data_IF_884717704122
#
_entry.id   IF_884717704122
#
_cell.length_a   1.000
_cell.length_b   1.000
_cell.length_c   1.000
_cell.angle_alpha   90.00
_cell.angle_beta   90.00
_cell.angle_gamma   90.00
#
_symmetry.space_group_name_H-M   'P 1'
#
loop_
_entity.id
_entity.type
_entity.pdbx_description
1 polymer ?
#
# COMPACT_ATOMS: atom_id res chain seq x y z
N UNK A 1 -15.25 -0.66 -22.57
CA UNK A 1 -15.79 -1.66 -21.68
C UNK A 1 -16.34 -0.28 -20.65
N UNK A 2 -17.53 -0.47 -20.81
CA UNK A 2 -17.99 0.32 -19.34
C UNK A 2 -17.72 0.34 -18.02
N UNK A 3 -17.30 1.03 -17.24
CA UNK A 3 -16.69 1.03 -15.77
C UNK A 3 -18.00 0.37 -15.00
N UNK A 4 -17.69 -0.45 -14.28
CA UNK A 4 -18.94 -0.77 -13.23
C UNK A 4 -18.68 0.17 -12.06
N UNK A 5 -19.96 0.56 -12.03
CA UNK A 5 -19.99 1.63 -11.08
C UNK A 5 -19.51 0.98 -9.47
N UNK A 6 -18.63 1.32 -8.80
CA UNK A 6 -17.83 0.94 -7.86
C UNK A 6 -19.07 1.43 -6.63
N UNK A 7 -19.84 -0.13 -5.73
CA UNK A 7 -20.77 -0.21 -4.82
C UNK A 7 -19.77 0.04 -3.59
N UNK A 8 -20.91 0.71 -2.61
CA UNK A 8 -20.35 1.43 -1.18
C UNK A 8 -20.26 0.49 -0.29
N UNK A 9 -19.82 -0.40 1.21
CA UNK A 9 -21.09 -0.86 2.17
C UNK A 9 -21.59 0.28 2.89
N UNK A 10 -21.11 1.74 2.82
CA UNK A 10 -21.58 2.58 3.34
C UNK A 10 -22.34 3.13 2.43
N UNK A 11 -22.88 2.21 1.52
CA UNK A 11 -24.09 3.26 0.49
C UNK A 11 -23.34 4.44 -0.17
N UNK A 12 -22.68 5.71 0.08
CA UNK A 12 -22.64 6.59 -0.87
C UNK A 12 -21.21 6.97 0.26
N UNK A 13 -20.58 7.97 -0.59
CA UNK A 13 -19.07 8.41 -0.87
C UNK A 13 -19.12 9.62 0.57
N UNK A 14 -19.74 9.98 0.45
CA UNK A 14 -20.63 11.14 1.37
C UNK A 14 -20.28 10.54 3.03
N UNK A 15 -21.60 9.12 2.75
CA UNK A 15 -21.38 8.55 4.25
C UNK A 15 -20.40 8.06 4.35
N UNK A 16 -19.32 7.55 3.04
CA UNK A 16 -17.90 7.31 3.60
C UNK A 16 -17.26 7.91 4.10
N UNK A 17 -17.06 9.51 3.71
CA UNK A 17 -16.20 10.99 4.12
C UNK A 17 -16.95 11.19 5.85
N UNK A 18 -18.12 10.74 6.26
CA UNK A 18 -18.74 11.71 7.70
C UNK A 18 -18.09 9.90 8.62
N UNK A 19 -18.22 8.54 8.13
CA UNK A 19 -17.63 7.67 8.56
C UNK A 19 -15.95 7.62 9.08
N UNK A 20 -15.29 8.67 8.29
CA UNK A 20 -13.68 8.62 8.57
C UNK A 20 -13.93 9.96 9.37
N UNK A 21 -14.58 11.29 8.87
CA UNK A 21 -14.48 12.41 9.68
C UNK A 21 -14.60 12.13 11.61
N UNK A 22 -15.76 10.80 11.35
CA UNK A 22 -16.19 10.63 12.99
C UNK A 22 -14.98 9.82 13.51
N UNK A 23 -14.11 8.99 12.88
CA UNK A 23 -13.19 8.34 13.45
C UNK A 23 -11.95 9.12 13.71
N UNK A 24 -11.59 10.45 13.41
CA UNK A 24 -10.90 11.39 13.27
C UNK A 24 -10.58 12.05 14.44
N UNK A 25 -12.49 12.34 14.42
CA UNK A 25 -12.83 12.96 15.47
C UNK A 25 -12.69 12.38 16.88
N UNK A 26 -13.00 11.19 16.81
CA UNK A 26 -13.35 10.61 18.33
C UNK A 26 -11.51 10.02 18.81
N UNK A 27 -10.37 10.02 17.89
CA UNK A 27 -9.15 9.59 17.82
C UNK A 27 -8.37 10.61 17.59
N UNK A 28 -8.23 11.65 16.54
CA UNK A 28 -7.25 12.12 16.78
C UNK A 28 -7.95 13.78 16.18
N UNK A 29 -8.81 14.14 17.67
CA UNK A 29 -9.11 15.64 17.46
C UNK A 29 -8.32 16.76 17.40
N UNK A 30 -8.89 17.70 16.58
CA UNK A 30 -8.22 19.08 16.62
C UNK A 30 -9.37 19.98 15.90
N UNK A 31 -8.32 21.34 16.25
CA UNK A 31 -9.26 22.38 15.87
C UNK A 31 -9.86 22.68 14.35
N UNK A 32 -8.91 21.85 13.58
CA UNK A 32 -9.90 21.87 12.20
C UNK A 32 -10.87 21.06 12.01
N UNK A 33 -11.83 20.13 12.90
CA UNK A 33 -12.76 19.13 12.78
C UNK A 33 -13.86 19.54 11.97
N UNK A 34 -14.79 20.73 11.75
CA UNK A 34 -15.27 21.07 10.66
C UNK A 34 -14.98 21.39 9.18
N UNK A 35 -13.66 21.62 8.82
CA UNK A 35 -13.05 22.03 8.04
C UNK A 35 -12.43 20.42 7.41
N UNK A 36 -12.63 19.23 7.79
CA UNK A 36 -11.94 17.97 7.67
C UNK A 36 -13.42 17.18 6.85
N UNK A 37 -14.48 17.29 7.17
CA UNK A 37 -15.97 17.22 6.26
C UNK A 37 -16.27 17.74 5.09
N UNK A 38 -15.50 18.78 4.74
CA UNK A 38 -15.55 19.48 3.37
C UNK A 38 -14.53 18.69 2.68
N UNK A 39 -13.29 18.53 3.44
CA UNK A 39 -12.17 18.71 2.37
C UNK A 39 -11.83 16.64 2.18
N UNK A 40 -12.71 16.07 3.23
CA UNK A 40 -12.94 14.42 2.99
C UNK A 40 -14.36 14.29 1.86
N UNK A 41 -15.07 14.89 1.92
CA UNK A 41 -15.83 15.53 0.62
C UNK A 41 -15.18 15.60 -0.69
N UNK A 42 -14.40 16.21 -0.42
CA UNK A 42 -13.60 16.55 -2.10
C UNK A 42 -12.38 15.20 -2.37
N UNK A 43 -12.38 14.74 -1.44
CA UNK A 43 -11.01 13.61 -1.44
C UNK A 43 -10.96 12.22 -1.53
N UNK A 44 -12.56 11.73 -1.03
CA UNK A 44 -13.23 10.39 -0.93
C UNK A 44 -13.34 10.05 -1.90
N UNK A 45 -13.83 10.80 -3.16
CA UNK A 45 -14.17 10.28 -4.37
C UNK A 45 -12.52 10.04 -5.21
N UNK A 46 -11.88 10.50 -5.38
CA UNK A 46 -10.17 10.12 -5.89
C UNK A 46 -9.67 8.97 -5.16
N UNK A 47 -9.83 9.06 -3.98
CA UNK A 47 -8.88 7.96 -3.63
C UNK A 47 -9.82 6.48 -3.32
N UNK A 48 -11.59 6.82 -4.24
CA UNK A 48 -12.09 5.20 -4.26
C UNK A 48 -11.87 4.92 -5.94
N UNK A 49 -11.86 5.82 -6.80
CA UNK A 49 -11.06 6.13 -7.91
C UNK A 49 -9.63 5.46 -8.23
N UNK A 50 -8.83 5.64 -7.17
CA UNK A 50 -7.86 4.73 -7.57
C UNK A 50 -7.55 3.32 -6.62
N UNK A 51 -8.87 3.44 -5.65
CA UNK A 51 -9.27 1.77 -5.00
C UNK A 51 -9.24 0.89 -6.10
N UNK A 52 -9.89 1.23 -7.40
CA UNK A 52 -10.64 0.58 -8.58
C UNK A 52 -9.37 -0.17 -8.76
N UNK A 53 -8.69 -0.25 -9.60
CA UNK A 53 -7.56 -0.81 -9.90
C UNK A 53 -6.82 -1.49 -9.23
N UNK A 54 -6.69 -1.59 -7.53
CA UNK A 54 -6.39 -2.27 -6.57
C UNK A 54 -7.47 -3.34 -6.18
N UNK A 55 -8.95 -3.39 -6.39
CA UNK A 55 -9.99 -3.74 -6.13
C UNK A 55 -9.99 -5.04 -7.49
N UNK A 56 -9.87 -4.02 -8.38
CA UNK A 56 -10.33 -5.54 -9.81
C UNK A 56 -8.73 -6.23 -9.82
N UNK A 57 -7.30 -6.04 -9.43
CA UNK A 57 -6.37 -6.97 -9.56
C UNK A 57 -6.14 -7.63 -8.02
N UNK A 58 -6.66 -7.27 -6.90
CA UNK A 58 -6.23 -8.56 -5.83
C UNK A 58 -7.56 -9.18 -6.06
N UNK A 59 -6.94 -11.04 -6.28
CA UNK A 59 -7.75 -12.59 -6.38
C UNK A 59 -8.96 -12.07 -5.27
N UNK A 60 -9.00 -12.05 -3.92
CA UNK A 60 -10.05 -12.14 -2.92
C UNK A 60 -10.85 -10.75 -3.19
N UNK A 61 -10.81 -9.88 -3.17
CA UNK A 61 -11.52 -8.91 -3.35
C UNK A 61 -12.82 -8.59 -4.71
N UNK A 62 -13.69 -8.27 -4.40
CA UNK A 62 -14.96 -7.97 -5.48
C UNK A 62 -14.52 -6.77 -6.40
N UNK A 63 -14.30 -7.01 -7.27
CA UNK A 63 -13.91 -5.68 -8.06
C UNK A 63 -14.92 -4.24 -8.30
N UNK A 64 -16.37 -4.88 -7.73
CA UNK A 64 -17.36 -3.66 -8.26
C UNK A 64 -17.83 -3.55 -6.58
N UNK A 65 -16.94 -4.05 -5.21
CA UNK A 65 -17.17 -3.88 -4.09
C UNK A 65 -16.15 -2.97 -3.23
N UNK A 66 -16.58 -1.87 -2.47
CA UNK A 66 -15.61 -1.61 -1.43
C UNK A 66 -16.22 -1.71 -0.35
N UNK A 67 -15.61 -2.17 0.74
CA UNK A 67 -16.08 -2.82 1.79
C UNK A 67 -15.09 -1.90 3.32
N UNK A 68 -15.24 -0.80 4.17
CA UNK A 68 -14.68 -0.20 4.86
C UNK A 68 -14.32 -1.05 6.31
N UNK A 69 -15.39 -1.97 6.28
CA UNK A 69 -15.10 -3.27 7.24
C UNK A 69 -14.27 -4.13 7.42
N UNK A 70 -13.71 -4.49 5.76
CA UNK A 70 -12.45 -5.18 5.50
C UNK A 70 -11.32 -4.38 5.93
N UNK A 71 -10.19 -4.92 6.50
CA UNK A 71 -9.48 -4.16 7.19
C UNK A 71 -7.99 -3.67 5.99
N UNK A 72 -8.14 -5.08 5.18
CA UNK A 72 -6.96 -4.78 4.18
C UNK A 72 -7.54 -3.91 2.69
N UNK A 73 -8.46 -3.78 2.54
CA UNK A 73 -9.34 -2.58 1.42
C UNK A 73 -9.28 -1.22 2.33
N UNK A 74 -9.42 -1.50 3.88
CA UNK A 74 -9.67 0.05 4.32
C UNK A 74 -7.98 0.68 4.89
N UNK A 75 -6.85 -0.08 5.01
CA UNK A 75 -5.95 0.29 4.96
C UNK A 75 -5.38 0.97 3.67
N UNK A 76 -5.28 0.04 2.55
CA UNK A 76 -5.28 1.20 0.74
C UNK A 76 -6.17 2.08 1.55
N UNK A 77 -7.17 2.33 1.49
CA UNK A 77 -7.93 3.33 0.81
C UNK A 77 -7.57 4.09 2.10
N UNK A 78 -7.25 4.18 3.30
CA UNK A 78 -6.84 5.34 4.48
C UNK A 78 -5.82 5.88 4.16
N UNK A 79 -4.03 5.03 3.35
CA UNK A 79 -3.17 5.58 2.82
C UNK A 79 -3.79 6.31 1.83
N UNK A 80 -4.67 6.18 0.39
CA UNK A 80 -5.22 6.86 -0.70
C UNK A 80 -5.29 7.87 -0.02
N UNK A 81 -6.49 8.16 0.52
CA UNK A 81 -6.97 9.54 1.36
C UNK A 81 -5.92 10.44 1.57
N UNK A 82 -5.04 9.91 2.50
CA UNK A 82 -4.14 10.46 2.77
C UNK A 82 -3.12 11.69 1.75
N UNK A 83 -2.65 10.09 1.01
CA UNK A 83 -1.69 10.79 -0.15
C UNK A 83 -2.57 11.46 -1.29
N UNK A 84 -3.81 11.34 -1.50
CA UNK A 84 -5.00 12.21 -2.17
C UNK A 84 -4.58 13.72 -1.81
N UNK A 85 -4.28 13.89 -0.49
CA UNK A 85 -4.31 14.92 0.09
C UNK A 85 -2.99 15.78 0.36
N UNK A 86 -2.01 15.13 0.63
CA UNK A 86 -0.49 15.16 0.02
C UNK A 86 -0.25 16.04 -1.43
N UNK A 87 -0.87 15.14 -2.43
CA UNK A 87 -0.83 15.25 -3.83
C UNK A 87 -1.60 16.55 -4.03
N UNK A 88 -2.78 16.86 -3.40
CA UNK A 88 -3.19 18.42 -3.65
C UNK A 88 -2.93 19.58 -3.24
N UNK A 89 -1.59 19.39 -2.23
CA UNK A 89 -0.87 20.62 -2.31
C UNK A 89 -1.36 21.12 -0.92
N UNK A 90 -2.42 20.55 -0.32
CA UNK A 90 -2.60 20.62 0.94
C UNK A 90 -1.59 20.26 2.23
N UNK A 91 -1.44 21.68 3.06
CA UNK A 91 -0.48 21.40 3.96
C UNK A 91 -1.57 21.33 5.25
N UNK A 92 -2.31 20.92 5.36
CA UNK A 92 -2.74 20.95 6.41
C UNK A 92 -2.53 19.29 7.30
N UNK A 93 -3.39 19.66 8.44
CA UNK A 93 -3.22 18.39 9.83
C UNK A 93 -4.14 17.26 8.68
N UNK A 94 -5.11 17.67 8.29
CA UNK A 94 -5.57 16.25 7.61
C UNK A 94 -5.11 14.99 7.23
N UNK A 95 -3.75 14.85 6.13
CA UNK A 95 -3.04 14.07 5.70
C UNK A 95 -2.21 13.65 7.44
N UNK A 96 -1.91 14.04 7.78
CA UNK A 96 -0.84 13.60 8.84
C UNK A 96 -2.27 12.48 9.54
N UNK A 97 -2.98 13.13 10.11
CA UNK A 97 -4.22 12.74 10.50
C UNK A 97 -4.42 11.27 10.03
N UNK A 98 -5.11 11.25 8.69
CA UNK A 98 -5.10 10.06 8.38
C UNK A 98 -4.15 9.16 8.15
N UNK A 99 -2.67 9.67 8.30
CA UNK A 99 -1.62 8.28 8.58
C UNK A 99 -1.78 7.68 9.58
N UNK A 100 -1.97 9.16 10.73
CA UNK A 100 -2.27 8.16 12.16
C UNK A 100 -3.02 7.19 12.56
N UNK A 101 -4.66 7.63 11.77
CA UNK A 101 -5.77 6.96 12.07
C UNK A 101 -5.55 5.29 11.17
N UNK A 102 -4.73 5.74 9.88
CA UNK A 102 -4.40 4.21 9.22
C UNK A 102 -3.09 3.49 10.77
N UNK A 103 -2.32 4.34 11.15
CA UNK A 103 -1.64 3.55 11.97
C UNK A 103 -1.88 2.64 13.08
N UNK A 104 -2.77 3.26 13.90
CA UNK A 104 -3.30 2.93 14.98
C UNK A 104 -4.84 2.11 14.57
N UNK A 105 -4.90 2.03 13.28
CA UNK A 105 -6.33 1.09 13.26
C UNK A 105 -5.20 -0.14 12.24
N UNK A 106 -4.77 -0.20 11.66
CA UNK A 106 -3.96 -1.12 11.21
C UNK A 106 -2.51 -1.37 11.04
N UNK A 107 -2.06 -0.74 12.21
CA UNK A 107 -0.77 -1.10 12.70
C UNK A 107 0.22 -1.10 11.09
N UNK A 108 0.31 0.00 10.67
CA UNK A 108 0.52 -0.06 9.11
C UNK A 108 1.57 1.49 9.30
N UNK A 109 2.64 1.23 8.96
CA UNK A 109 3.38 2.78 8.37
C UNK A 109 3.52 2.95 6.73
N UNK A 110 2.43 3.72 6.35
CA UNK A 110 2.51 3.66 4.76
C UNK A 110 2.32 5.47 4.67
N UNK A 111 3.40 6.13 4.82
CA UNK A 111 3.56 7.33 5.15
C UNK A 111 2.92 8.10 3.98
N UNK A 112 2.11 9.14 3.58
CA UNK A 112 1.31 9.51 2.93
C UNK A 112 2.42 10.41 2.25
N UNK A 113 3.59 10.58 1.97
CA UNK A 113 4.31 11.62 0.78
C UNK A 113 5.53 10.19 0.22
N UNK A 114 5.22 9.11 0.64
CA UNK A 114 5.47 7.99 -0.10
C UNK A 114 4.52 7.17 -1.35
N UNK A 115 5.19 7.81 -2.14
CA UNK A 115 4.33 7.17 -3.23
C UNK A 115 4.09 5.52 -3.80
N UNK A 116 3.29 5.00 -3.45
CA UNK A 116 2.93 3.59 -3.89
C UNK A 116 2.70 2.98 -5.42
N UNK A 117 2.70 2.07 -6.19
CA UNK A 117 2.64 2.31 -7.48
C UNK A 117 0.70 1.75 -7.33
N UNK A 118 0.12 2.04 -9.03
CA UNK A 118 -1.42 2.26 -9.15
C UNK A 118 -2.02 0.65 -8.63
N UNK A 119 -0.98 -0.44 -8.09
CA UNK A 119 -1.76 -1.41 -8.07
C UNK A 119 -0.94 -1.97 -6.56
N UNK A 120 -1.01 -2.05 -5.69
CA UNK A 120 -0.48 -3.10 -4.80
C UNK A 120 -1.45 -3.68 -3.24
N UNK A 121 -0.98 -4.84 -2.94
CA UNK A 121 -1.89 -5.42 -1.99
C UNK A 121 -0.86 -6.20 -0.80
N UNK A 122 -1.98 -5.19 0.70
CA UNK A 122 -1.28 -5.31 1.67
C UNK A 122 -1.84 -6.21 2.12
N UNK A 123 -0.87 -7.87 2.52
CA UNK A 123 -2.08 -9.28 2.93
C UNK A 123 -0.89 -9.13 4.03
N UNK A 124 -2.33 -9.37 4.83
CA UNK A 124 -2.01 -9.03 6.76
C UNK A 124 -0.94 -7.86 7.08
N UNK A 125 -1.05 -7.02 6.58
CA UNK A 125 -0.20 -5.60 6.41
C UNK A 125 0.54 -5.50 8.27
N UNK A 126 0.35 -6.04 9.08
CA UNK A 126 0.51 -5.24 10.37
C UNK A 126 2.13 -5.38 10.43
N UNK A 127 2.27 -4.28 11.17
CA UNK A 127 4.04 -3.69 11.22
C UNK A 127 4.77 -3.57 9.87
N UNK A 128 4.06 -3.01 8.94
CA UNK A 128 4.47 -3.11 7.42
C UNK A 128 5.02 -2.35 7.40
N UNK A 129 6.10 -1.75 7.08
CA UNK A 129 7.21 -0.40 7.00
C UNK A 129 7.33 -0.17 5.27
N UNK A 130 6.62 0.82 4.91
CA UNK A 130 6.88 1.33 3.28
C UNK A 130 7.05 2.92 3.32
N UNK A 131 8.88 2.59 3.58
CA UNK A 131 9.35 4.00 3.69
C UNK A 131 9.58 4.69 2.04
N UNK A 132 10.83 5.59 1.95
CA UNK A 132 11.11 6.64 0.90
C UNK A 132 11.61 5.34 0.15
N UNK A 133 11.52 4.67 -1.44
CA UNK A 133 11.90 3.93 -2.01
C UNK A 133 10.99 4.35 -3.44
N UNK A 134 11.56 4.00 -4.88
CA UNK A 134 10.78 3.51 -6.16
C UNK A 134 9.90 2.25 -5.96
N UNK A 135 8.79 2.52 -6.48
CA UNK A 135 8.05 1.68 -6.35
C UNK A 135 7.04 0.86 -8.11
N UNK A 136 7.69 -0.18 -8.37
CA UNK A 136 6.95 -0.16 -9.89
C UNK A 136 5.78 -0.99 -9.37
N UNK A 137 5.08 -1.03 -10.27
CA UNK A 137 3.68 -1.65 -10.23
C UNK A 137 3.45 -3.38 -9.67
N UNK A 138 2.43 -3.57 -9.56
CA UNK A 138 1.86 -4.50 -8.90
C UNK A 138 2.77 -5.29 -7.77
N UNK A 139 2.37 -4.54 -6.42
CA UNK A 139 3.27 -4.80 -5.52
C UNK A 139 2.76 -5.65 -4.30
N UNK A 140 2.93 -6.54 -3.83
CA UNK A 140 2.18 -7.82 -3.16
C UNK A 140 3.50 -7.55 -1.58
N UNK A 141 2.88 -6.97 -0.31
CA UNK A 141 3.88 -6.98 0.63
C UNK A 141 2.80 -7.42 2.02
N UNK A 142 3.45 -8.66 3.18
CA UNK A 142 2.94 -9.32 4.32
C UNK A 142 3.45 -8.19 5.21
N UNK A 143 2.92 -8.82 6.69
CA UNK A 143 3.40 -8.38 7.89
C UNK A 143 4.99 -8.04 7.98
N UNK A 144 4.86 -7.26 8.91
CA UNK A 144 6.09 -7.13 9.03
C UNK A 144 8.01 -6.82 8.05
N UNK A 145 7.03 -6.34 6.80
CA UNK A 145 8.18 -6.13 5.74
C UNK A 145 8.36 -4.75 6.02
N UNK A 146 9.80 -4.70 5.95
CA UNK A 146 10.46 -3.20 5.77
C UNK A 146 10.78 -2.89 4.38
N UNK A 147 10.63 -1.94 3.88
CA UNK A 147 11.55 -1.12 2.73
C UNK A 147 11.53 0.16 3.44
N UNK A 148 12.68 0.60 2.82
CA UNK A 148 13.25 2.29 2.80
C UNK A 148 15.01 2.46 3.05
N UNK A 149 14.55 3.73 3.21
CA UNK A 149 16.41 4.63 2.82
C UNK A 149 17.17 4.08 4.04
N UNK A 150 18.71 3.81 3.46
CA UNK A 150 19.52 3.65 4.55
C UNK A 150 20.41 5.29 4.32
N UNK A 151 20.74 6.02 5.05
CA UNK A 151 20.99 7.39 4.71
C UNK A 151 20.81 8.33 3.76
N UNK A 152 21.25 8.18 2.78
CA UNK A 152 20.56 8.62 1.39
C UNK A 152 20.57 8.02 0.34
N UNK A 153 20.53 6.56 0.52
CA UNK A 153 20.44 5.85 -0.58
C UNK A 153 19.25 4.94 0.08
N UNK A 154 17.68 5.09 -1.31
CA UNK A 154 16.91 4.86 -1.37
C UNK A 154 16.60 3.07 -2.42
N UNK A 155 15.75 2.47 -1.64
CA UNK A 155 15.99 1.09 -2.59
C UNK A 155 14.92 1.37 -4.39
N UNK A 156 15.18 0.19 -4.74
CA UNK A 156 14.63 0.57 -6.10
C UNK A 156 13.97 -1.05 -6.23
N UNK A 157 12.33 -1.01 -6.35
CA UNK A 157 12.20 -2.30 -6.77
C UNK A 157 11.40 -2.43 -7.87
N UNK A 158 11.08 -3.07 -8.94
CA UNK A 158 10.44 -3.88 -10.07
C UNK A 158 9.29 -3.57 -10.02
N UNK A 159 8.89 -4.22 -10.86
CA UNK A 159 7.16 -4.81 -11.39
C UNK A 159 7.13 -6.38 -10.81
N UNK A 160 6.02 -6.29 -9.92
CA UNK A 160 5.48 -7.54 -10.36
C UNK A 160 6.29 -8.34 -9.12
N UNK A 161 6.52 -7.46 -7.75
CA UNK A 161 7.15 -8.19 -6.69
C UNK A 161 6.70 -8.85 -5.61
N UNK A 162 6.71 -9.70 -4.43
CA UNK A 162 6.23 -10.51 -3.66
C UNK A 162 7.44 -10.00 -2.26
N UNK A 163 7.09 -9.44 -1.20
CA UNK A 163 7.71 -9.31 -0.02
C UNK A 163 6.83 -10.18 0.96
N UNK A 164 7.80 -11.38 0.91
CA UNK A 164 6.93 -12.29 2.02
C UNK A 164 7.24 -11.91 3.47
N UNK A 165 6.92 -12.34 4.99
CA UNK A 165 6.30 -11.79 6.04
C UNK A 165 7.91 -11.92 6.95
N UNK A 166 8.14 -10.49 6.88
CA UNK A 166 9.21 -9.89 7.66
C UNK A 166 10.62 -9.93 6.15
N UNK A 167 10.26 -9.70 5.47
CA UNK A 167 11.24 -9.56 4.35
C UNK A 167 11.25 -7.68 4.68
N UNK A 168 12.84 -7.70 4.43
CA UNK A 168 13.40 -6.33 4.01
C UNK A 168 14.06 -5.68 3.11
N UNK A 169 13.70 -4.60 2.54
CA UNK A 169 15.11 -4.46 1.51
C UNK A 169 15.47 -3.11 2.10
N UNK A 170 16.27 -2.51 1.87
CA UNK A 170 17.23 -1.41 2.64
C UNK A 170 18.10 -1.01 1.52
N UNK A 171 18.34 0.34 1.66
CA UNK A 171 19.68 0.93 1.28
C UNK A 171 19.47 1.46 -0.10
N UNK A 172 20.88 1.06 -1.30
CA UNK A 172 20.85 1.01 -2.27
C UNK A 172 20.77 -0.08 -2.66
N UNK A 173 19.42 -1.05 -2.60
CA UNK A 173 19.44 -2.53 -3.17
C UNK A 173 18.26 -1.91 -4.29
N UNK A 174 19.17 -3.00 -5.04
CA UNK A 174 18.07 -2.74 -6.20
C UNK A 174 17.24 -4.51 -6.95
N UNK A 175 16.38 -4.42 -6.76
CA UNK A 175 15.35 -5.73 -7.11
C UNK A 175 14.78 -5.41 -8.62
N UNK A 176 14.85 -6.65 -9.16
CA UNK A 176 14.36 -6.57 -10.64
C UNK A 176 12.84 -7.23 -10.64
N UNK A 177 12.76 -6.97 -11.62
CA UNK A 177 11.28 -7.36 -12.01
C UNK A 177 10.66 -8.65 -11.77
N UNK A 178 8.99 -8.98 -11.23
CA UNK A 178 8.97 -10.69 -11.15
C UNK A 178 9.99 -10.75 -10.25
N UNK A 179 10.04 -10.63 -8.93
CA UNK A 179 10.93 -11.30 -7.99
C UNK A 179 9.85 -11.55 -6.84
N UNK A 180 10.60 -12.28 -5.96
CA UNK A 180 10.19 -12.65 -4.60
C UNK A 180 11.01 -12.52 -3.70
N UNK A 181 11.12 -11.99 -2.45
CA UNK A 181 11.80 -12.29 -1.03
C UNK A 181 11.29 -12.85 -0.61
N UNK A 182 12.42 -14.02 0.25
CA UNK A 182 11.60 -14.99 0.87
C UNK A 182 11.62 -14.29 2.56
N UNK A 183 10.69 -14.91 3.04
CA UNK A 183 10.09 -14.31 4.73
C UNK A 183 11.26 -14.34 5.40
N UNK A 184 11.57 -13.59 6.47
CA UNK A 184 12.46 -13.18 7.29
C UNK A 184 13.69 -12.64 6.39
N UNK A 185 13.82 -12.47 4.89
CA UNK A 185 14.94 -12.49 4.26
C UNK A 185 15.46 -10.33 4.41
N UNK A 186 16.81 -10.52 4.87
CA UNK A 186 17.11 -8.62 4.54
C UNK A 186 17.90 -8.73 3.70
N UNK A 187 17.55 -7.98 2.32
CA UNK A 187 18.58 -7.48 1.53
C UNK A 187 18.98 -6.01 1.71
N UNK A 188 20.26 -5.97 1.49
CA UNK A 188 20.79 -4.47 1.60
C UNK A 188 21.98 -4.45 1.23
N UNK A 189 21.61 -3.42 0.14
CA UNK A 189 22.94 -2.79 -0.79
C UNK A 189 23.14 -3.96 -1.84
N UNK A 190 22.28 -4.70 -2.24
CA UNK A 190 22.35 -5.84 -3.69
C UNK A 190 21.60 -5.72 -4.95
N UNK A 191 21.81 -5.83 -5.67
CA UNK A 191 21.37 -5.76 -6.85
C UNK A 191 20.72 -7.25 -7.38
N UNK A 192 19.52 -7.30 -7.71
CA UNK A 192 18.53 -8.91 -7.82
C UNK A 192 18.52 -8.44 -9.36
N UNK A 193 18.66 -9.35 -10.34
CA UNK A 193 17.85 -9.36 -11.53
C UNK A 193 17.01 -9.71 -11.30
N UNK A 194 16.22 -9.63 -12.88
CA UNK A 194 14.73 -9.81 -12.86
C UNK A 194 14.57 -11.44 -12.85
N UNK A 195 13.32 -12.06 -12.42
CA UNK A 195 12.97 -13.60 -12.24
C UNK A 195 13.89 -14.11 -11.41
N UNK A 196 14.24 -13.41 -10.20
CA UNK A 196 14.82 -14.35 -8.69
C UNK A 196 13.93 -14.00 -8.11
N UNK A 197 14.05 -15.31 -6.90
CA UNK A 197 13.81 -15.35 -5.46
C UNK A 197 14.84 -15.44 -4.68
N UNK A 198 14.62 -14.18 -3.45
CA UNK A 198 15.86 -14.27 -2.63
C UNK A 198 15.61 -14.46 -1.43
N UNK A 199 16.44 -15.56 -0.91
CA UNK A 199 16.20 -16.50 0.42
C UNK A 199 17.45 -16.07 1.32
N UNK A 200 17.64 -15.53 2.52
CA UNK A 200 17.99 -15.00 3.44
C UNK A 200 18.51 -16.38 4.50
N UNK A 201 19.86 -16.83 4.63
CA UNK A 201 20.23 -17.65 5.19
C UNK A 201 21.24 -17.75 6.27
N UNK A 202 21.83 -18.59 7.56
CA UNK A 202 23.19 -18.59 7.99
C UNK A 202 24.47 -18.27 7.25
N UNK A 203 24.27 -18.55 5.75
CA UNK A 203 25.50 -18.09 5.00
C UNK A 203 25.61 -16.96 3.80
N UNK A 204 24.27 -16.32 4.74
CA UNK A 204 24.20 -14.96 3.80
C UNK A 204 23.04 -15.10 2.61
N UNK A 205 22.95 -14.04 1.28
CA UNK A 205 21.92 -14.16 0.53
C UNK A 205 21.96 -14.78 -0.52
N UNK A 206 21.01 -15.98 -1.23
CA UNK A 206 20.90 -17.00 -1.96
C UNK A 206 20.07 -16.38 -2.85
N UNK A 207 20.16 -16.03 -3.94
CA UNK A 207 19.05 -16.01 -5.29
C UNK A 207 19.28 -16.99 -6.12
N UNK A 208 17.83 -17.58 -6.34
CA UNK A 208 17.65 -18.86 -7.67
C UNK A 208 16.26 -17.93 -8.29
N UNK A 209 16.53 -18.82 -9.80
CA UNK A 209 15.68 -18.21 -10.91
C UNK A 209 14.40 -18.93 -10.04
N UNK A 210 13.75 -18.24 -10.60
CA UNK A 210 12.03 -17.93 -10.11
C UNK A 210 11.33 -19.41 -11.05
N UNK A 211 10.76 -20.07 -10.59
CA UNK A 211 10.00 -21.39 -10.72
C UNK A 211 8.79 -21.46 -10.94
N UNK A 212 7.83 -20.29 -10.61
CA UNK A 212 6.54 -19.98 -10.32
C UNK A 212 6.41 -18.92 -10.01
N UNK A 213 4.79 -18.74 -10.69
CA UNK A 213 4.37 -17.25 -10.95
C UNK A 213 3.67 -16.94 -9.34
N UNK A 214 4.60 -16.25 -8.52
CA UNK A 214 3.92 -15.90 -7.22
C UNK A 214 3.05 -14.74 -7.27
N UNK A 215 3.71 -13.84 -8.04
CA UNK A 215 2.64 -12.25 -7.95
C UNK A 215 0.89 -13.38 -8.42
N UNK A 216 1.11 -14.15 -9.37
CA UNK A 216 -0.48 -14.48 -10.03
C UNK A 216 -1.15 -15.21 -8.48
N UNK A 217 -0.39 -15.78 -7.31
CA UNK A 217 -1.09 -16.37 -6.53
C UNK A 217 -2.01 -15.08 -5.27
N UNK A 218 -1.77 -13.75 -5.83
CA UNK A 218 -2.52 -12.82 -4.99
C UNK A 218 -2.77 -12.05 -5.91
N UNK A 219 -2.81 -11.50 -6.92
CA UNK A 219 -3.21 -10.58 -8.11
C UNK A 219 -3.38 -11.21 -9.42
N UNK A 220 -5.14 -11.05 -9.83
CA UNK A 220 -5.49 -11.15 -11.23
C UNK A 220 -4.46 -10.95 -12.78
N UNK A 221 -4.53 -11.31 -13.41
CA UNK A 221 -3.12 -11.35 -14.78
C UNK A 221 -3.94 -9.76 -14.86
N UNK A 222 -2.91 -9.01 -16.18
CA UNK A 222 -3.64 -8.19 -16.52
C UNK A 222 -4.36 -8.45 -17.53
N UNK A 223 -5.46 -8.18 -17.88
CA UNK A 223 -5.82 -7.96 -18.94
C UNK A 223 -5.40 -7.23 -20.17
N UNK A 224 -4.99 -8.00 -20.91
CA UNK A 224 -4.59 -7.31 -22.57
C UNK A 224 -6.01 -6.64 -23.14
#
# INVERSE_FOLDING_TARGET
MTAVALTLRTGTADRLAGHVAMQLANLFPDESMDADVDSLLQVVPRALERMRPILAAVRNFDPGHFNHLNSLQYTSFLYLLANERWRAGARDALAERLFCLNRTLNAVDLFYAVELPQVFFVSHGLCAVLGRATYGDRLVFFQNVTVGRVGNESPVLGRDIVLFPGAQVTGNSIIGDRCAVSAGTHVHGLTVPDDMVVFGGPQGIVLKPRRKDYIGLYLRPLND
#
